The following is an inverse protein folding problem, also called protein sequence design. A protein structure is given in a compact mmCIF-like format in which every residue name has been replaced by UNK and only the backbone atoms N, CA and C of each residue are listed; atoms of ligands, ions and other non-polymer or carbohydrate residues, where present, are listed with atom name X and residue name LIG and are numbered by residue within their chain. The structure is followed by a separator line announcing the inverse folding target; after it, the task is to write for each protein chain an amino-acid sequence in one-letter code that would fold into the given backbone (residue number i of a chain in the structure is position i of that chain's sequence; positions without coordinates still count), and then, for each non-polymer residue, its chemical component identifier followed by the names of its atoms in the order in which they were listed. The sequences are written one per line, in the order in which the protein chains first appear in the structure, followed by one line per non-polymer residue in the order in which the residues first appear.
data_IF_406538599147
#
_entry.id   IF_406538599147
#
_cell.length_a   1.000
_cell.length_b   1.000
_cell.length_c   1.000
_cell.angle_alpha   90.00
_cell.angle_beta   90.00
_cell.angle_gamma   90.00
#
_symmetry.space_group_name_H-M   'P 1'
#
loop_
_entity.id
_entity.type
_entity.pdbx_description
1 polymer ?
#
# COMPACT_ATOMS: atom_id res chain seq x y z
N UNK A 1 -41.33 -60.00 48.10
CA UNK A 1 -42.71 -60.66 48.36
C UNK A 1 -43.80 -60.09 47.71
N UNK A 2 -44.10 -61.39 46.55
CA UNK A 2 -44.49 -62.74 46.69
C UNK A 2 -45.62 -63.14 45.48
N UNK A 3 -44.89 -63.60 44.39
CA UNK A 3 -46.03 -64.52 43.79
C UNK A 3 -46.88 -65.44 44.49
N UNK A 4 -48.08 -66.02 44.53
CA UNK A 4 -48.52 -66.22 42.74
C UNK A 4 -50.08 -66.42 42.96
N UNK A 5 -50.48 -67.08 41.88
CA UNK A 5 -51.81 -68.01 41.79
C UNK A 5 -51.97 -68.97 40.65
N UNK A 6 -51.92 -69.78 40.88
CA UNK A 6 -52.58 -71.35 39.95
C UNK A 6 -54.20 -71.51 40.51
N UNK A 7 -54.31 -72.20 39.48
CA UNK A 7 -55.18 -73.53 39.77
C UNK A 7 -56.31 -73.78 38.29
N UNK A 8 -56.10 -75.13 37.49
CA UNK A 8 -56.75 -76.22 37.88
C UNK A 8 -58.54 -76.02 37.27
N UNK A 9 -58.76 -76.82 36.60
CA UNK A 9 -59.07 -78.82 36.12
C UNK A 9 -59.97 -78.28 35.64
N UNK A 10 -60.45 -79.74 34.60
CA UNK A 10 -61.56 -80.69 34.23
C UNK A 10 -61.40 -81.73 33.35
N UNK A 11 -61.43 -83.18 33.73
CA UNK A 11 -61.52 -84.58 32.95
C UNK A 11 -63.10 -84.64 32.93
N UNK A 12 -63.62 -85.52 32.28
CA UNK A 12 -63.66 -87.10 32.32
C UNK A 12 -63.74 -87.85 31.17
N UNK A 13 -64.53 -89.08 30.84
CA UNK A 13 -63.71 -90.53 30.97
C UNK A 13 -63.98 -91.33 30.16
N UNK A 14 -63.26 -92.70 29.93
CA UNK A 14 -63.91 -94.30 29.71
C UNK A 14 -64.24 -94.49 28.44
N UNK A 15 -63.95 -95.56 27.56
CA UNK A 15 -63.76 -96.49 26.32
C UNK A 15 -64.97 -97.52 26.48
N UNK A 16 -65.14 -98.21 25.34
CA UNK A 16 -64.55 -99.17 25.23
C UNK A 16 -64.64 -99.64 23.66
N UNK A 17 -64.07 -100.50 23.28
CA UNK A 17 -63.95 -101.91 22.51
C UNK A 17 -64.02 -102.06 21.19
N UNK A 18 -62.82 -103.40 20.49
CA UNK A 18 -63.17 -104.47 19.70
C UNK A 18 -62.22 -103.94 17.53
N UNK A 19 -61.97 -104.94 17.66
CA UNK A 19 -61.03 -105.12 15.87
C UNK A 19 -61.74 -106.16 15.63
N UNK A 20 -61.44 -107.06 14.54
CA UNK A 20 -60.47 -106.71 13.53
C UNK A 20 -60.87 -106.93 11.84
N UNK A 21 -59.99 -106.63 10.61
CA UNK A 21 -59.83 -107.53 9.61
C UNK A 21 -60.84 -107.07 8.03
N UNK A 22 -59.42 -106.90 7.34
CA UNK A 22 -59.46 -107.27 5.99
C UNK A 22 -59.69 -106.78 4.52
N UNK A 23 -59.24 -106.68 3.68
CA UNK A 23 -59.52 -105.90 1.83
C UNK A 23 -60.62 -105.59 1.59
N UNK A 24 -59.68 -104.87 0.49
CA UNK A 24 -59.36 -105.46 -1.12
C UNK A 24 -58.85 -104.26 -1.93
N UNK A 25 -58.19 -104.14 -2.86
CA UNK A 25 -57.33 -102.91 -4.06
C UNK A 25 -58.85 -102.74 -4.83
N UNK A 26 -58.81 -101.32 -5.45
CA UNK A 26 -59.08 -101.32 -6.70
C UNK A 26 -58.12 -99.56 -6.65
N UNK A 27 -57.33 -100.12 -8.08
CA UNK A 27 -56.29 -98.84 -8.45
C UNK A 27 -56.81 -98.11 -9.93
N UNK A 28 -57.02 -96.65 -9.53
CA UNK A 28 -57.47 -95.65 -10.92
C UNK A 28 -56.08 -94.74 -10.61
N UNK A 29 -55.73 -94.26 -12.17
CA UNK A 29 -54.55 -93.57 -12.42
C UNK A 29 -54.09 -92.66 -11.53
N UNK A 30 -52.92 -92.61 -11.35
CA UNK A 30 -52.06 -91.27 -10.70
C UNK A 30 -52.23 -89.99 -12.00
N UNK A 31 -53.23 -89.12 -11.81
CA UNK A 31 -52.90 -87.79 -12.55
C UNK A 31 -52.49 -86.47 -11.55
N UNK A 32 -51.95 -86.43 -10.90
CA UNK A 32 -51.79 -85.83 -9.69
C UNK A 32 -50.44 -84.81 -9.43
N UNK A 33 -49.38 -85.51 -9.66
CA UNK A 33 -47.55 -85.50 -9.70
C UNK A 33 -47.10 -84.02 -10.62
N UNK A 34 -47.50 -83.55 -11.72
CA UNK A 34 -47.24 -82.53 -12.07
C UNK A 34 -47.49 -81.01 -11.75
N UNK A 35 -48.42 -81.13 -11.06
CA UNK A 35 -48.65 -79.73 -10.62
C UNK A 35 -48.08 -79.48 -9.41
N UNK A 36 -47.57 -80.14 -8.30
CA UNK A 36 -47.06 -80.07 -6.88
C UNK A 36 -45.59 -79.31 -7.35
N UNK A 37 -44.73 -80.44 -8.06
CA UNK A 37 -43.50 -79.69 -8.66
C UNK A 37 -43.52 -78.33 -9.20
N UNK A 38 -44.49 -77.85 -9.97
CA UNK A 38 -44.32 -76.74 -10.61
C UNK A 38 -44.49 -75.85 -9.96
N UNK A 39 -45.70 -76.23 -8.64
CA UNK A 39 -45.72 -75.08 -7.56
C UNK A 39 -44.71 -74.63 -6.74
N UNK A 40 -43.91 -75.46 -6.50
CA UNK A 40 -42.76 -75.74 -5.76
C UNK A 40 -41.63 -75.39 -6.21
N UNK A 41 -41.24 -75.61 -7.40
CA UNK A 41 -39.99 -74.79 -8.27
C UNK A 41 -40.58 -73.11 -8.46
N UNK A 42 -42.14 -73.05 -8.74
CA UNK A 42 -42.32 -71.81 -8.88
C UNK A 42 -41.96 -70.70 -7.18
N UNK A 43 -42.40 -71.20 -6.16
CA UNK A 43 -41.97 -70.51 -5.08
C UNK A 43 -40.38 -70.70 -4.07
N UNK A 44 -39.50 -71.62 -4.83
CA UNK A 44 -38.34 -71.42 -4.77
C UNK A 44 -37.94 -69.93 -5.71
N UNK A 45 -38.09 -69.91 -7.02
CA UNK A 45 -38.21 -68.70 -7.46
C UNK A 45 -38.83 -67.50 -6.68
N UNK A 46 -39.82 -67.50 -6.59
CA UNK A 46 -40.08 -66.19 -5.26
C UNK A 46 -39.06 -65.91 -4.85
N UNK A 47 -38.96 -66.92 -3.89
CA UNK A 47 -38.07 -66.78 -2.72
C UNK A 47 -36.45 -66.14 -3.23
N UNK A 48 -35.90 -66.87 -4.09
CA UNK A 48 -34.56 -66.23 -4.52
C UNK A 48 -34.86 -65.41 -5.30
N UNK A 49 -35.85 -64.28 -5.89
CA UNK A 49 -35.97 -62.71 -6.39
C UNK A 49 -35.99 -62.34 -5.09
N UNK A 50 -36.58 -62.73 -4.02
CA UNK A 50 -36.85 -61.93 -2.68
C UNK A 50 -35.50 -61.32 -2.13
N UNK A 51 -34.91 -63.03 -2.24
CA UNK A 51 -33.31 -62.59 -1.56
C UNK A 51 -32.60 -61.87 -2.27
N UNK A 52 -32.34 -61.82 -3.64
CA UNK A 52 -31.57 -60.69 -4.37
C UNK A 52 -32.18 -59.78 -4.22
N UNK A 53 -33.75 -58.92 -4.28
CA UNK A 53 -34.07 -58.12 -3.68
C UNK A 53 -33.21 -57.62 -2.50
N UNK A 54 -33.19 -58.41 -1.62
CA UNK A 54 -33.02 -58.05 0.04
C UNK A 54 -31.44 -57.54 -0.19
N UNK A 55 -30.66 -58.38 -0.94
CA UNK A 55 -28.87 -58.03 -1.21
C UNK A 55 -28.65 -56.51 -1.86
N UNK A 56 -29.86 -56.41 -2.89
CA UNK A 56 -29.90 -54.96 -3.66
C UNK A 56 -29.77 -53.82 -2.68
N UNK A 57 -31.10 -54.00 -1.96
CA UNK A 57 -31.15 -53.43 -0.54
C UNK A 57 -30.42 -53.10 0.44
N UNK A 58 -29.62 -54.26 0.64
CA UNK A 58 -28.46 -53.74 1.44
C UNK A 58 -26.87 -53.31 1.07
N UNK A 59 -26.60 -53.92 -0.27
CA UNK A 59 -25.88 -52.96 -0.85
C UNK A 59 -25.89 -51.80 -1.25
N UNK A 60 -27.46 -51.00 -1.28
CA UNK A 60 -27.32 -49.59 -1.40
C UNK A 60 -28.01 -48.84 -0.16
N UNK A 61 -27.81 -49.44 1.43
CA UNK A 61 -27.93 -49.03 2.33
C UNK A 61 -26.67 -49.05 2.74
N UNK A 62 -25.26 -49.77 2.27
CA UNK A 62 -23.74 -50.10 2.47
C UNK A 62 -23.50 -48.71 1.66
N UNK A 63 -23.86 -48.43 0.45
CA UNK A 63 -23.72 -47.31 -0.55
C UNK A 63 -23.96 -45.78 0.90
N UNK A 64 -25.16 -46.03 1.29
CA UNK A 64 -25.37 -44.40 1.26
C UNK A 64 -25.38 -44.50 2.64
N UNK A 65 -24.70 -45.18 3.53
CA UNK A 65 -23.95 -45.09 4.70
C UNK A 65 -22.42 -44.56 4.99
N UNK A 66 -21.52 -45.17 3.60
CA UNK A 66 -20.64 -44.83 3.25
C UNK A 66 -21.07 -43.35 2.83
N UNK A 67 -21.68 -43.14 2.00
CA UNK A 67 -21.95 -41.20 1.82
C UNK A 67 -21.93 -40.64 2.87
N UNK A 68 -23.39 -41.15 3.86
CA UNK A 68 -23.06 -40.00 4.91
C UNK A 68 -21.96 -40.14 5.98
N UNK A 69 -21.01 -41.00 5.62
CA UNK A 69 -19.60 -41.00 6.06
C UNK A 69 -18.77 -39.63 5.77
N UNK A 70 -18.37 -39.82 4.23
CA UNK A 70 -18.00 -38.66 3.60
C UNK A 70 -18.36 -37.62 3.75
N UNK A 71 -19.39 -37.54 3.56
CA UNK A 71 -20.21 -35.77 3.71
C UNK A 71 -20.12 -35.59 5.47
N UNK A 72 -19.74 -36.42 6.39
CA UNK A 72 -19.73 -36.24 7.45
C UNK A 72 -18.30 -35.41 7.64
N UNK A 73 -17.38 -36.05 7.10
CA UNK A 73 -15.96 -35.48 6.91
C UNK A 73 -15.99 -34.74 6.37
N UNK A 74 -16.46 -34.08 5.59
CA UNK A 74 -16.54 -33.22 4.87
C UNK A 74 -16.58 -31.69 5.31
N UNK A 75 -18.19 -32.26 6.32
CA UNK A 75 -18.84 -31.34 7.30
C UNK A 75 -17.71 -30.85 8.72
N UNK A 76 -16.91 -31.94 8.64
CA UNK A 76 -15.95 -31.48 9.99
C UNK A 76 -14.74 -30.69 9.60
N UNK A 77 -14.46 -31.18 7.82
CA UNK A 77 -13.19 -29.98 7.32
C UNK A 77 -13.84 -28.80 6.94
N UNK A 78 -15.26 -28.36 7.01
CA UNK A 78 -15.60 -27.20 6.56
C UNK A 78 -15.25 -26.87 7.89
N UNK A 79 -15.93 -27.16 9.30
CA UNK A 79 -16.18 -26.30 10.22
C UNK A 79 -14.91 -26.04 10.85
N UNK A 80 -13.71 -26.69 10.61
CA UNK A 80 -12.24 -26.21 11.19
C UNK A 80 -11.99 -25.24 9.88
N UNK A 81 -12.27 -25.70 9.04
CA UNK A 81 -11.77 -23.87 8.09
C UNK A 81 -12.56 -23.14 8.44
N UNK A 82 -13.59 -22.88 8.87
CA UNK A 82 -14.24 -21.66 9.73
C UNK A 82 -13.38 -21.14 10.84
N UNK A 83 -12.99 -21.99 11.77
CA UNK A 83 -12.59 -21.83 12.58
C UNK A 83 -11.39 -20.89 12.32
N UNK A 84 -10.19 -21.49 11.04
CA UNK A 84 -9.29 -21.19 11.22
C UNK A 84 -9.57 -19.52 10.23
N UNK A 85 -10.81 -19.31 9.74
CA UNK A 85 -10.92 -18.46 9.15
C UNK A 85 -11.32 -16.71 9.93
N UNK A 86 -12.16 -17.32 10.64
CA UNK A 86 -12.62 -16.27 11.96
C UNK A 86 -11.71 -16.41 12.45
N UNK A 87 -10.10 -16.79 13.11
CA UNK A 87 -9.04 -16.72 13.91
C UNK A 87 -8.01 -15.49 12.86
N UNK A 88 -8.32 -15.81 11.76
CA UNK A 88 -7.71 -14.35 10.37
C UNK A 88 -7.93 -13.26 10.73
N UNK A 89 -9.18 -13.44 10.93
CA UNK A 89 -10.53 -11.86 10.96
C UNK A 89 -10.03 -11.45 11.86
N UNK A 90 -9.99 -11.57 13.37
CA UNK A 90 -9.61 -11.52 14.19
C UNK A 90 -8.01 -11.02 14.66
N UNK A 91 -7.17 -11.55 13.89
CA UNK A 91 -5.82 -10.98 13.46
C UNK A 91 -5.63 -9.81 12.58
N UNK A 92 -5.83 -9.65 11.67
CA UNK A 92 -6.56 -8.28 10.82
C UNK A 92 -7.60 -7.46 11.86
N UNK A 93 -8.29 -7.82 12.40
CA UNK A 93 -8.73 -6.45 13.09
C UNK A 93 -7.74 -5.97 14.44
N UNK A 94 -6.84 -7.09 14.90
CA UNK A 94 -5.40 -6.66 15.74
C UNK A 94 -5.05 -5.77 15.17
N UNK A 95 -4.62 -6.16 13.84
CA UNK A 95 -3.32 -5.12 12.97
C UNK A 95 -3.86 -4.50 12.48
N UNK A 96 -5.20 -4.03 11.94
CA UNK A 96 -5.98 -2.44 11.77
C UNK A 96 -5.50 -1.80 12.91
N UNK A 97 -6.35 -1.91 14.34
CA UNK A 97 -6.38 -1.24 15.26
C UNK A 97 -4.80 -0.83 15.38
N UNK A 98 -3.89 -1.45 15.21
CA UNK A 98 -2.70 -1.07 15.82
C UNK A 98 -1.99 0.06 14.48
N UNK A 99 -2.74 -0.02 13.03
CA UNK A 99 -2.61 0.52 12.54
C UNK A 99 -3.26 2.11 12.15
N UNK A 100 -4.30 2.22 13.27
CA UNK A 100 -5.22 3.48 13.49
C UNK A 100 -4.33 4.09 14.44
N UNK A 101 -4.16 3.14 15.45
CA UNK A 101 -3.22 3.99 16.90
C UNK A 101 -1.62 4.20 16.19
N UNK A 102 -0.89 3.50 15.17
CA UNK A 102 0.29 4.55 14.60
C UNK A 102 -0.13 5.45 13.75
N UNK A 103 -1.39 5.72 13.03
CA UNK A 103 -1.73 6.52 11.89
C UNK A 103 -1.90 7.74 13.15
N UNK A 104 -2.78 7.55 14.14
CA UNK A 104 -3.23 8.96 15.46
C UNK A 104 -1.86 9.21 15.80
N UNK A 105 -0.84 8.44 16.08
CA UNK A 105 0.68 8.89 16.53
C UNK A 105 1.12 9.30 15.39
N UNK A 106 1.09 9.37 14.35
CA UNK A 106 1.64 9.93 12.98
C UNK A 106 1.42 11.10 13.03
N UNK A 107 -0.47 11.33 12.67
CA UNK A 107 -0.80 12.71 12.53
C UNK A 107 -0.70 13.79 14.14
N UNK A 108 -0.68 13.08 15.23
CA UNK A 108 -0.34 13.65 16.36
C UNK A 108 1.07 14.38 16.17
N UNK A 109 2.21 13.42 15.87
CA UNK A 109 3.70 13.92 15.26
C UNK A 109 3.69 14.39 14.26
N UNK A 110 3.03 14.61 13.14
CA UNK A 110 3.12 15.88 12.24
C UNK A 110 2.07 16.71 12.82
N UNK A 111 2.52 17.34 13.56
CA UNK A 111 2.34 19.00 14.43
C UNK A 111 1.70 19.95 13.14
N UNK A 112 0.25 20.35 12.72
CA UNK A 112 -0.59 20.53 11.69
C UNK A 112 0.44 20.80 10.56
N UNK A 113 0.52 20.71 9.03
CA UNK A 113 1.53 20.66 8.47
C UNK A 113 1.22 22.29 7.86
N UNK A 114 0.40 22.78 8.36
CA UNK A 114 0.31 24.25 7.95
C UNK A 114 -0.40 24.78 9.40
N UNK A 115 0.32 24.47 10.46
CA UNK A 115 -0.04 25.31 11.75
C UNK A 115 1.01 25.82 12.67
N UNK A 116 2.32 25.66 12.31
CA UNK A 116 3.04 26.30 13.35
C UNK A 116 3.10 27.61 13.63
N UNK A 117 2.83 28.26 12.60
CA UNK A 117 2.63 29.97 13.34
C UNK A 117 1.36 30.40 13.69
N UNK A 118 1.24 31.56 14.82
CA UNK A 118 0.49 32.09 14.96
C UNK A 118 -0.42 32.73 13.59
N UNK A 119 -2.16 32.87 14.34
CA UNK A 119 -2.58 34.13 12.97
C UNK A 119 -1.96 35.39 13.09
N UNK A 120 -1.24 35.55 14.11
CA UNK A 120 -0.60 36.87 13.69
C UNK A 120 0.10 36.99 13.05
N UNK A 121 1.28 35.34 12.98
CA UNK A 121 1.95 35.89 11.57
C UNK A 121 1.87 35.47 10.50
N UNK A 122 0.87 34.87 10.56
CA UNK A 122 -0.13 34.73 9.14
C UNK A 122 -0.15 35.87 8.42
N UNK A 123 -1.18 36.94 9.00
CA UNK A 123 -1.23 38.39 8.54
C UNK A 123 0.24 38.83 8.13
N UNK A 124 0.59 39.18 8.98
CA UNK A 124 1.97 39.77 9.34
C UNK A 124 3.10 39.70 7.91
N UNK A 125 3.19 38.15 7.76
CA UNK A 125 3.88 37.51 6.78
C UNK A 125 3.43 38.16 5.25
N UNK A 126 1.97 37.81 5.26
CA UNK A 126 1.32 38.39 4.22
C UNK A 126 1.29 39.69 3.87
N UNK A 127 1.34 40.64 4.52
CA UNK A 127 1.04 42.17 4.54
C UNK A 127 2.44 42.19 4.47
N UNK A 128 3.48 42.16 5.09
CA UNK A 128 4.59 42.74 4.78
C UNK A 128 5.84 42.06 4.22
N UNK A 129 5.60 40.62 3.92
CA UNK A 129 6.31 40.15 2.97
C UNK A 129 5.65 39.37 1.76
N UNK A 130 4.07 39.75 1.58
CA UNK A 130 3.71 38.68 0.54
C UNK A 130 3.53 37.33 0.16
N UNK A 131 3.79 36.76 1.79
CA UNK A 131 3.80 35.24 1.82
C UNK A 131 2.46 34.59 2.42
N UNK A 132 2.46 33.60 1.84
CA UNK A 132 1.12 32.57 1.78
C UNK A 132 1.63 31.68 3.14
N UNK A 133 1.63 31.65 4.14
CA UNK A 133 2.15 30.69 5.60
C UNK A 133 1.64 29.15 5.34
N UNK A 134 0.26 29.56 5.09
CA UNK A 134 -0.84 28.10 4.69
C UNK A 134 -0.07 27.28 3.62
N UNK A 135 1.16 27.79 2.59
CA UNK A 135 1.78 26.83 1.73
C UNK A 135 1.89 25.77 2.02
N UNK A 136 1.62 24.69 1.73
CA UNK A 136 2.37 22.94 1.54
C UNK A 136 3.54 23.33 1.76
N UNK A 137 4.41 22.99 2.55
CA UNK A 137 6.02 22.77 2.75
C UNK A 137 6.48 21.38 2.16
N UNK A 138 6.26 20.69 1.13
CA UNK A 138 6.61 19.81 0.23
C UNK A 138 6.46 20.41 -1.17
N UNK A 139 7.97 19.61 -1.40
CA UNK A 139 8.49 19.63 -2.95
C UNK A 139 9.08 18.12 -3.66
N UNK A 140 8.29 17.63 -4.45
CA UNK A 140 8.88 16.37 -5.05
C UNK A 140 8.72 15.10 -4.15
N UNK A 141 7.97 15.58 -2.85
CA UNK A 141 7.76 14.24 -1.97
C UNK A 141 8.67 14.52 -0.87
N UNK A 142 9.14 15.38 -0.92
CA UNK A 142 9.98 16.00 0.12
C UNK A 142 9.90 16.87 1.27
N UNK A 143 9.52 16.42 2.12
CA UNK A 143 9.06 17.51 3.25
C UNK A 143 10.53 18.63 4.27
N UNK A 144 10.35 20.24 3.43
CA UNK A 144 11.67 20.76 3.60
C UNK A 144 11.85 21.13 4.82
N UNK A 145 10.90 21.04 6.13
CA UNK A 145 10.89 21.23 7.09
C UNK A 145 12.25 20.14 7.68
N UNK A 146 12.08 19.18 7.35
CA UNK A 146 12.99 18.01 7.89
C UNK A 146 14.62 18.18 7.31
N UNK A 147 14.74 19.91 6.44
CA UNK A 147 16.36 19.96 6.87
C UNK A 147 17.13 20.40 7.91
N UNK A 148 18.17 19.73 8.72
CA UNK A 148 18.49 20.30 9.44
C UNK A 148 19.09 21.92 9.34
N UNK A 149 18.35 22.64 10.51
CA UNK A 149 18.62 24.16 10.86
C UNK A 149 19.69 24.56 12.04
N UNK A 150 20.52 25.16 11.26
CA UNK A 150 21.65 25.50 12.67
C UNK A 150 22.00 26.87 12.76
N UNK A 151 21.94 27.31 13.84
CA UNK A 151 21.46 29.30 13.97
C UNK A 151 23.10 29.32 13.54
N UNK A 152 23.98 28.72 14.06
CA UNK A 152 25.44 29.01 14.12
C UNK A 152 25.91 29.30 12.47
N UNK A 153 25.33 28.62 11.23
CA UNK A 153 25.36 28.67 10.46
C UNK A 153 23.67 28.62 9.25
N UNK A 154 22.82 29.66 9.08
CA UNK A 154 21.77 29.94 8.63
C UNK A 154 22.07 29.95 7.14
N UNK A 155 22.98 30.20 6.79
CA UNK A 155 23.14 29.81 4.87
C UNK A 155 23.10 28.94 4.51
N UNK A 156 23.99 27.83 5.59
CA UNK A 156 23.87 26.08 5.07
C UNK A 156 22.52 25.43 5.03
N UNK A 157 21.59 25.97 5.44
CA UNK A 157 19.91 25.97 5.65
C UNK A 157 19.30 26.32 3.94
N UNK A 158 19.71 27.37 3.61
CA UNK A 158 19.36 28.19 2.58
C UNK A 158 20.10 27.57 1.05
N UNK A 159 21.15 27.12 1.30
CA UNK A 159 21.89 26.34 0.20
C UNK A 159 21.51 25.06 0.23
N UNK A 160 20.98 24.35 1.02
CA UNK A 160 20.53 23.38 0.95
C UNK A 160 19.06 23.21 0.20
N UNK A 161 18.06 23.52 0.81
CA UNK A 161 17.18 24.36 0.04
C UNK A 161 16.76 24.33 -1.19
N UNK A 162 18.04 25.31 -1.61
CA UNK A 162 18.16 25.69 -3.20
C UNK A 162 18.23 24.34 -3.84
N UNK A 163 19.72 23.00 -3.48
CA UNK A 163 19.35 21.87 -4.04
C UNK A 163 18.32 21.09 -3.99
N UNK A 164 17.64 21.18 -3.57
CA UNK A 164 16.42 20.49 -2.87
C UNK A 164 15.49 21.09 -4.10
N UNK A 165 15.41 22.58 -4.43
CA UNK A 165 13.95 23.24 -5.12
C UNK A 165 14.21 23.69 -6.16
N UNK A 166 15.57 23.40 -6.81
CA UNK A 166 16.43 23.73 -7.71
C UNK A 166 17.16 22.60 -8.76
N UNK A 167 16.97 22.64 -9.93
CA UNK A 167 18.18 21.39 -10.36
C UNK A 167 19.57 22.56 -10.62
N UNK A 168 20.74 22.00 -11.33
CA UNK A 168 21.87 22.45 -11.62
C UNK A 168 21.96 23.83 -12.57
N UNK A 169 20.71 23.09 -13.46
CA UNK A 169 20.56 24.05 -14.57
C UNK A 169 20.10 25.29 -14.19
N UNK A 170 18.88 24.84 -13.97
CA UNK A 170 17.88 26.48 -13.44
C UNK A 170 18.77 26.81 -12.49
N UNK A 171 19.36 26.54 -11.43
CA UNK A 171 20.57 26.99 -10.53
C UNK A 171 21.68 28.18 -11.61
N UNK A 172 22.18 27.61 -12.99
CA UNK A 172 22.78 27.51 -13.00
C UNK A 172 22.83 29.18 -14.18
N UNK A 173 21.35 29.47 -14.70
CA UNK A 173 20.42 30.31 -15.54
C UNK A 173 20.01 31.43 -14.40
N UNK A 174 19.66 31.05 -13.47
CA UNK A 174 18.68 32.29 -12.53
C UNK A 174 19.71 32.99 -11.34
N UNK A 175 19.46 33.74 -11.15
CA UNK A 175 19.74 34.43 -10.05
C UNK A 175 18.42 34.71 -8.85
N UNK A 176 18.60 34.26 -7.55
CA UNK A 176 17.87 34.78 -6.57
C UNK A 176 17.13 36.52 -6.39
N UNK A 177 16.63 37.17 -6.63
CA UNK A 177 16.14 38.36 -6.43
C UNK A 177 17.28 39.03 -7.60
N UNK A 178 17.03 39.24 -8.47
CA UNK A 178 18.05 39.80 -9.61
C UNK A 178 17.96 41.36 -9.52
N UNK A 179 19.20 41.88 -9.03
CA UNK A 179 19.51 43.52 -8.82
C UNK A 179 20.04 43.80 -10.24
N UNK A 180 19.83 43.41 -11.31
CA UNK A 180 19.80 43.80 -12.96
C UNK A 180 18.91 43.22 -13.34
N UNK A 181 17.57 44.23 -14.12
CA UNK A 181 17.11 43.80 -14.81
C UNK A 181 16.86 42.66 -16.30
N UNK A 182 18.03 42.51 -16.61
CA UNK A 182 18.15 41.07 -17.67
C UNK A 182 18.84 40.29 -16.61
N UNK A 183 19.05 40.26 -15.60
CA UNK A 183 19.18 38.82 -14.98
C UNK A 183 17.80 37.96 -15.11
N UNK A 184 18.05 36.73 -15.48
CA UNK A 184 16.87 35.79 -15.65
C UNK A 184 16.46 35.91 -13.81
N UNK A 185 15.26 35.72 -13.22
CA UNK A 185 15.05 35.46 -11.96
C UNK A 185 14.77 33.66 -11.41
N UNK A 186 15.22 33.31 -10.70
CA UNK A 186 14.43 32.12 -10.40
C UNK A 186 13.15 31.67 -9.65
N UNK A 187 12.38 30.80 -10.30
CA UNK A 187 11.14 30.63 -9.67
C UNK A 187 10.79 31.32 -8.36
N UNK A 188 9.94 32.42 -8.35
CA UNK A 188 9.80 33.25 -7.01
C UNK A 188 8.84 32.21 -6.28
N UNK A 189 8.09 31.35 -6.86
CA UNK A 189 7.29 30.74 -6.03
C UNK A 189 7.85 29.36 -4.98
N UNK A 190 9.08 28.81 -5.68
CA UNK A 190 10.16 28.12 -4.60
C UNK A 190 10.66 28.90 -4.25
N UNK A 191 11.07 30.48 -4.33
CA UNK A 191 11.83 31.17 -3.36
C UNK A 191 10.86 31.35 -2.05
N UNK A 192 9.87 31.60 -2.73
CA UNK A 192 8.93 31.97 -1.82
C UNK A 192 9.13 30.21 -0.33
N UNK A 193 8.42 29.64 -0.74
CA UNK A 193 9.47 28.21 0.14
C UNK A 193 10.41 28.36 0.43
N UNK A 194 11.79 28.97 0.26
CA UNK A 194 12.62 29.03 1.12
C UNK A 194 12.30 30.08 2.44
N UNK A 195 11.56 31.43 2.11
CA UNK A 195 11.36 32.05 3.18
C UNK A 195 10.59 31.89 4.02
N UNK A 196 9.63 31.06 3.41
CA UNK A 196 8.79 30.35 4.22
C UNK A 196 9.11 29.26 5.72
N UNK A 197 10.13 28.74 4.82
CA UNK A 197 10.82 27.70 5.95
C UNK A 197 11.46 28.38 6.54
N UNK A 198 12.14 29.59 6.52
CA UNK A 198 12.80 29.89 7.58
C UNK A 198 12.23 31.28 8.43
N UNK A 199 11.01 31.51 8.30
CA UNK A 199 10.32 31.86 9.15
C UNK A 199 9.79 30.75 10.42
N UNK A 200 9.65 29.36 9.35
CA UNK A 200 9.52 28.26 10.46
C UNK A 200 10.01 27.69 11.43
N UNK A 201 11.61 28.18 10.79
CA UNK A 201 12.50 28.19 11.95
C UNK A 201 13.08 29.00 12.88
N UNK A 202 12.78 30.23 12.73
CA UNK A 202 13.31 31.71 13.38
C UNK A 202 11.67 32.16 14.23
N UNK A 203 10.89 31.86 13.74
CA UNK A 203 9.27 31.98 14.19
C UNK A 203 9.37 33.53 14.38
N UNK A 204 10.00 34.14 13.80
CA UNK A 204 9.90 35.94 13.81
C UNK A 204 10.21 36.50 13.13
N UNK A 205 9.50 37.13 12.05
CA UNK A 205 9.62 38.25 11.35
C UNK A 205 11.00 38.81 11.51
N UNK A 206 10.97 39.72 12.23
CA UNK A 206 12.26 40.78 12.56
C UNK A 206 13.15 39.60 12.50
N UNK A 207 13.45 38.70 12.85
CA UNK A 207 14.77 38.43 12.84
C UNK A 207 14.80 37.49 11.18
N UNK A 208 14.04 36.83 10.69
CA UNK A 208 14.01 36.86 9.24
C UNK A 208 14.52 37.85 8.36
N UNK A 209 13.77 38.97 8.55
CA UNK A 209 14.55 40.00 7.66
C UNK A 209 15.99 40.57 8.33
N UNK A 210 16.45 40.66 9.37
CA UNK A 210 17.82 40.39 10.10
C UNK A 210 19.09 39.54 8.61
N UNK A 211 18.19 38.32 9.18
CA UNK A 211 19.07 37.31 8.24
C UNK A 211 19.15 37.16 6.88
N UNK A 212 18.10 37.68 6.60
CA UNK A 212 17.65 37.51 4.68
C UNK A 212 18.50 37.98 3.90
N UNK A 213 19.07 39.23 3.96
CA UNK A 213 19.84 39.68 3.42
C UNK A 213 21.10 38.74 2.78
N UNK A 214 21.94 38.41 4.35
CA UNK A 214 23.06 37.44 4.29
C UNK A 214 22.58 36.12 3.54
N UNK A 215 21.49 35.50 3.78
CA UNK A 215 20.89 34.39 3.04
C UNK A 215 21.20 34.53 1.50
N UNK A 216 20.17 35.75 0.99
CA UNK A 216 20.36 36.32 -0.49
C UNK A 216 21.38 36.09 -0.93
N UNK A 217 22.58 36.23 -0.59
CA UNK A 217 24.42 36.58 -0.95
C UNK A 217 25.14 34.93 -0.87
N UNK A 218 24.09 34.40 0.02
CA UNK A 218 24.74 33.02 -0.50
C UNK A 218 24.01 32.42 -0.94
N UNK A 219 22.71 32.44 -1.28
CA UNK A 219 22.04 31.77 -2.47
C UNK A 219 22.46 32.29 -4.03
N UNK A 220 22.95 33.69 -4.35
CA UNK A 220 22.88 34.74 -5.21
C UNK A 220 24.37 33.48 -5.60
N UNK A 221 25.62 33.40 -4.47
CA UNK A 221 27.00 32.72 -4.68
C UNK A 221 26.58 30.99 -5.04
N UNK A 222 25.80 30.69 -4.76
CA UNK A 222 25.50 29.24 -5.19
C UNK A 222 25.30 29.32 -6.58
N UNK A 223 24.27 29.47 -6.90
CA UNK A 223 24.17 30.16 -8.21
C UNK A 223 25.18 30.98 -8.78
N UNK A 224 26.10 30.88 -9.00
CA UNK A 224 27.41 31.68 -9.29
C UNK A 224 28.07 30.66 -9.79
N UNK A 225 28.26 29.81 -8.49
CA UNK A 225 29.60 28.62 -8.55
C UNK A 225 28.55 27.83 -9.10
N UNK A 226 27.41 27.09 -9.56
CA UNK A 226 26.91 26.18 -10.37
C UNK A 226 27.07 26.80 -11.84
N UNK A 227 27.13 28.24 -12.24
CA UNK A 227 27.06 28.81 -13.41
C UNK A 227 28.87 28.66 -13.86
N UNK A 228 29.83 28.72 -12.72
CA UNK A 228 30.99 28.33 -13.04
C UNK A 228 31.26 27.01 -13.48
N UNK A 229 30.93 25.68 -12.64
CA UNK A 229 30.89 24.96 -13.16
C UNK A 229 30.67 24.34 -14.43
N UNK A 230 29.14 24.74 -14.71
CA UNK A 230 28.81 24.34 -16.20
C UNK A 230 29.59 25.24 -17.38
N UNK A 231 29.92 25.50 -16.88
CA UNK A 231 31.31 26.57 -18.10
C UNK A 231 32.49 25.50 -18.31
N UNK A 232 32.99 25.25 -17.11
CA UNK A 232 34.18 24.35 -16.99
C UNK A 232 33.79 22.91 -18.00
N UNK A 233 32.72 22.40 -17.53
CA UNK A 233 31.76 21.15 -17.78
C UNK A 233 32.12 20.88 -18.90
N UNK A 234 31.88 22.37 -19.98
CA UNK A 234 31.69 22.74 -21.49
C UNK A 234 32.42 22.66 -22.74
N UNK A 235 33.42 23.24 -21.66
CA UNK A 235 34.93 23.48 -22.36
C UNK A 235 35.54 22.03 -22.23
N UNK A 236 35.38 21.02 -21.56
CA UNK A 236 36.04 19.73 -21.38
C UNK A 236 35.48 18.71 -22.41
N UNK A 237 34.55 19.34 -22.76
CA UNK A 237 33.47 18.04 -23.71
C UNK A 237 33.60 18.12 -24.88
N UNK A 238 34.91 19.23 -25.66
CA UNK A 238 34.72 19.53 -27.02
C UNK A 238 35.55 19.34 -27.70
N UNK A 239 36.44 18.09 -27.33
CA UNK A 239 37.69 17.92 -28.23
C UNK A 239 38.17 16.06 -28.20
N UNK A 240 36.73 15.84 -29.58
CA UNK A 240 37.25 14.39 -30.34
C UNK A 240 36.41 14.75 -31.36
N UNK A 241 36.56 15.25 -32.33
CA UNK A 241 35.86 15.30 -33.78
C UNK A 241 37.60 15.01 -34.63
N UNK A 242 38.04 14.26 -34.85
CA UNK A 242 39.29 14.43 -35.74
C UNK A 242 38.27 14.59 -37.40
N UNK A 243 39.40 15.05 -38.07
CA UNK A 243 39.30 15.47 -39.31
C UNK A 243 38.42 16.10 -40.23
N UNK A 244 38.88 17.35 -40.14
CA UNK A 244 38.75 17.77 -41.48
C UNK A 244 39.84 19.11 -41.79
N UNK A 245 41.05 18.23 -42.61
CA UNK A 245 42.03 19.57 -43.22
C UNK A 245 41.57 20.38 -44.11
N UNK A 246 41.96 21.72 -44.15
CA UNK A 246 42.53 22.69 -45.21
C UNK A 246 42.67 23.91 -44.49
N UNK A 247 44.25 24.21 -44.66
CA UNK A 247 44.25 25.70 -45.22
C UNK A 247 44.41 26.83 -44.57
N UNK A 248 45.82 27.61 -43.91
CA UNK A 248 45.75 28.85 -43.11
C UNK A 248 46.19 30.06 -44.28
N UNK A 249 45.77 31.12 -43.92
CA UNK A 249 46.21 32.71 -44.31
C UNK A 249 44.94 33.28 -44.71
N UNK A 250 45.00 34.68 -45.06
CA UNK A 250 46.34 35.42 -44.74
C UNK A 250 45.79 37.04 -43.52
N UNK A 251 46.56 37.42 -42.69
CA UNK A 251 46.90 38.27 -41.99
C UNK A 251 45.91 40.14 -42.73
N UNK A 252 45.45 40.42 -42.06
CA UNK A 252 45.82 42.22 -42.40
C UNK A 252 46.38 42.87 -41.70
N UNK A 253 47.61 43.40 -42.22
CA UNK A 253 48.23 44.34 -41.55
C UNK A 253 47.25 45.77 -41.68
N UNK A 254 47.48 46.48 -40.48
CA UNK A 254 47.36 47.57 -40.25
C UNK A 254 47.83 48.15 -39.17
N UNK A 255 48.31 49.07 -38.70
CA UNK A 255 49.36 49.84 -38.17
C UNK A 255 48.63 51.18 -37.98
N UNK A 256 48.43 51.74 -36.79
CA UNK A 256 48.25 52.90 -36.26
C UNK A 256 47.08 53.54 -36.12
N UNK A 257 47.10 54.68 -34.91
CA UNK A 257 46.24 55.33 -34.22
C UNK A 257 45.08 55.21 -33.90
N UNK A 258 44.93 54.99 -32.60
CA UNK A 258 44.38 56.71 -31.80
C UNK A 258 44.19 56.22 -30.46
N UNK A 259 45.63 57.80 -29.99
CA UNK A 259 45.38 58.06 -28.98
C UNK A 259 44.01 58.81 -28.43
N UNK A 260 43.02 58.29 -27.97
CA UNK A 260 42.47 59.02 -27.26
C UNK A 260 42.00 57.99 -25.75
N UNK A 261 43.35 58.86 -24.96
CA UNK A 261 43.12 58.76 -23.29
C UNK A 261 42.37 60.02 -22.27
N UNK A 262 40.54 59.73 -22.23
CA UNK A 262 40.47 60.33 -21.29
C UNK A 262 39.91 60.12 -19.73
N UNK A 263 40.59 61.34 -19.01
CA UNK A 263 40.96 60.70 -17.46
C UNK A 263 39.69 60.85 -16.72
N UNK A 264 40.06 60.06 -15.41
CA UNK A 264 39.40 59.89 -14.46
C UNK A 264 38.61 61.06 -13.65
N UNK A 265 37.40 61.39 -13.64
CA UNK A 265 37.31 62.42 -12.59
C UNK A 265 36.88 61.49 -11.51
N UNK A 266 37.46 62.25 -10.49
CA UNK A 266 37.20 62.13 -9.06
C UNK A 266 36.36 62.90 -8.70
N UNK A 267 35.09 63.32 -8.35
CA UNK A 267 34.27 64.03 -7.72
C UNK A 267 34.37 63.47 -5.91
N UNK A 268 35.21 64.45 -5.06
CA UNK A 268 35.38 64.61 -4.02
C UNK A 268 34.48 65.22 -3.81
N UNK A 269 32.74 64.90 -2.30
CA UNK A 269 32.14 66.27 -2.41
C UNK A 269 32.52 65.57 -0.95
N UNK A 270 33.45 66.35 -0.20
CA UNK A 270 33.34 66.85 1.23
C UNK A 270 32.07 67.52 1.43
N UNK A 271 31.51 67.29 2.43
CA UNK A 271 30.51 68.75 3.45
C UNK A 271 30.31 67.94 4.28
N UNK A 272 30.79 68.12 5.29
CA UNK A 272 30.77 69.13 6.50
C UNK A 272 29.70 68.61 7.42
N UNK A 273 29.47 68.09 8.30
CA UNK A 273 29.40 68.38 9.84
C UNK A 273 28.09 69.59 9.78
N UNK A 274 26.91 69.54 10.41
CA UNK A 274 26.79 70.61 11.28
C UNK A 274 26.59 69.79 13.01
N UNK A 275 26.37 70.35 13.78
CA UNK A 275 25.82 69.84 15.38
C UNK A 275 24.82 70.99 15.57
N UNK A 276 23.58 70.26 15.67
CA UNK A 276 22.86 70.64 17.00
C UNK A 276 21.72 69.62 17.48
#
# INVERSE_FOLDING_TARGET
MTDPRNTSRGRPARQPLEVPATLRANQTPLRTNQNIGNSQNQRTSDIDELAKGLDRVLSSLTELNDGFTSLRETVAGLTRQNLNLNTNVENIDQRLNQIGERLERIERQMVPANGGFSEQMIIDARDQLGLDLNRPLMHNGHHLTNIPFNQANVNLFGTRLMDILFTREEQSRGSVEPARRDAPALDQDRIDLIKICYLKKLRSIENFLEIWPSVVRSLRQKSLDAKRRLRVNGLNGGETSEDEFVQPAPLPDNLDDDLNRAPIRRDVTMGSLNSL
#
